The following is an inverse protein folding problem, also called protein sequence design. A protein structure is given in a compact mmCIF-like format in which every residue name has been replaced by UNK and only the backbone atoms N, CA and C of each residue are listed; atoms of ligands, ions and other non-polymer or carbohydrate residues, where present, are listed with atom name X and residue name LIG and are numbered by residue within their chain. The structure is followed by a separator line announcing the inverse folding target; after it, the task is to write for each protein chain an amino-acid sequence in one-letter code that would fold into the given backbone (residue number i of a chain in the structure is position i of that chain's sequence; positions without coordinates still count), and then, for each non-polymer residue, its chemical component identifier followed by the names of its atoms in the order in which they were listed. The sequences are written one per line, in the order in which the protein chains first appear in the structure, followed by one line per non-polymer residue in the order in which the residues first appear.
data_IF_020694549746
#
_entry.id   IF_020694549746
#
_cell.length_a   1.000
_cell.length_b   1.000
_cell.length_c   1.000
_cell.angle_alpha   90.00
_cell.angle_beta   90.00
_cell.angle_gamma   90.00
#
_symmetry.space_group_name_H-M   'P 1'
#
loop_
_entity.id
_entity.type
_entity.pdbx_description
1 polymer ?
#
# COMPACT_ATOMS: atom_id res chain seq x y z
N UNK A 1 10.61 -7.26 12.05
CA UNK A 1 10.26 -6.65 10.63
C UNK A 1 8.87 -6.12 11.28
N UNK A 2 8.87 -5.16 12.25
CA UNK A 2 7.46 -4.16 11.85
C UNK A 2 7.70 -3.73 12.97
N UNK A 3 8.10 -2.06 13.02
CA UNK A 3 8.48 -1.35 14.18
C UNK A 3 7.35 -0.74 15.11
N UNK A 4 5.98 -1.01 14.77
CA UNK A 4 4.46 -1.58 15.11
C UNK A 4 3.70 0.26 14.92
N UNK A 5 4.59 1.31 14.13
CA UNK A 5 4.61 2.74 14.21
C UNK A 5 4.35 2.78 12.77
N UNK A 6 3.31 3.42 12.50
CA UNK A 6 2.76 4.02 10.98
C UNK A 6 3.71 5.38 11.33
N UNK A 7 4.36 5.27 10.17
CA UNK A 7 5.13 6.17 9.30
C UNK A 7 4.37 7.24 8.84
N UNK A 8 4.43 8.36 9.20
CA UNK A 8 3.90 9.31 8.27
C UNK A 8 4.15 9.78 6.61
N UNK A 9 2.71 10.53 6.19
CA UNK A 9 3.76 10.51 4.51
C UNK A 9 5.13 11.57 4.67
N UNK A 10 5.18 12.73 5.25
CA UNK A 10 6.06 13.30 5.18
C UNK A 10 7.67 12.37 5.18
N UNK A 11 7.54 11.93 6.76
CA UNK A 11 8.93 11.38 6.97
C UNK A 11 9.05 10.12 5.74
N UNK A 12 8.19 9.27 5.25
CA UNK A 12 8.67 8.44 4.32
C UNK A 12 8.85 9.36 2.69
N UNK A 13 8.15 10.59 2.89
CA UNK A 13 8.45 11.15 1.70
C UNK A 13 10.21 12.14 1.74
N UNK A 14 10.77 12.19 2.98
CA UNK A 14 12.39 12.75 3.11
C UNK A 14 12.88 11.12 3.24
N UNK A 15 12.66 10.33 3.41
CA UNK A 15 13.34 8.70 3.16
C UNK A 15 14.03 8.53 1.87
N UNK A 16 12.79 8.88 1.43
CA UNK A 16 13.05 8.21 -0.51
C UNK A 16 13.59 9.36 -1.00
N UNK A 17 13.57 10.25 -0.68
CA UNK A 17 13.86 11.80 -1.42
C UNK A 17 12.46 11.97 -2.30
N UNK A 18 11.25 12.16 -1.93
CA UNK A 18 9.95 12.41 -2.97
C UNK A 18 9.10 13.30 -1.92
N UNK A 19 8.54 13.72 -2.48
CA UNK A 19 7.41 14.51 -2.18
C UNK A 19 6.41 13.74 -1.05
N UNK A 20 5.88 14.43 -0.35
CA UNK A 20 4.45 14.18 0.51
C UNK A 20 3.29 13.29 -0.49
N UNK A 21 3.19 13.99 -1.30
CA UNK A 21 1.91 14.01 -2.19
C UNK A 21 2.42 12.83 -3.05
N UNK A 22 3.24 12.88 -3.42
CA UNK A 22 4.03 11.34 -4.54
C UNK A 22 3.84 9.89 -3.75
N UNK A 23 4.38 10.37 -1.92
CA UNK A 23 3.96 9.09 -1.44
C UNK A 23 2.15 8.52 -1.31
N UNK A 24 1.36 9.70 -1.04
CA UNK A 24 0.37 9.55 -1.22
C UNK A 24 -0.59 8.64 -2.33
N UNK A 25 -0.15 9.14 -3.74
CA UNK A 25 -0.51 8.69 -4.78
C UNK A 25 0.22 7.54 -4.83
N UNK A 26 1.14 6.79 -4.47
CA UNK A 26 1.63 5.69 -4.25
C UNK A 26 0.71 4.62 -3.43
N UNK A 27 0.46 5.11 -2.31
CA UNK A 27 -0.19 4.58 -1.23
C UNK A 27 -1.66 4.29 -2.01
N UNK A 28 -2.87 5.62 -2.19
CA UNK A 28 -3.87 5.28 -3.19
C UNK A 28 -3.98 3.88 -4.57
N UNK A 29 -2.86 4.43 -4.80
CA UNK A 29 -2.21 3.20 -6.32
C UNK A 29 -2.11 1.52 -5.60
N UNK A 30 -1.86 1.32 -4.21
CA UNK A 30 -1.14 0.25 -3.73
C UNK A 30 -3.03 -0.18 -2.86
N UNK A 31 -3.58 0.21 -2.00
CA UNK A 31 -4.94 0.69 -1.95
C UNK A 31 -5.69 0.02 -2.89
N UNK A 32 -5.56 0.46 -4.02
CA UNK A 32 -6.83 0.22 -5.15
C UNK A 32 -5.88 -1.25 -5.32
N UNK A 33 -4.58 -1.44 -6.29
CA UNK A 33 -4.17 -2.73 -5.86
C UNK A 33 -4.57 -4.10 -5.11
N UNK A 34 -4.75 -4.11 -3.53
CA UNK A 34 -5.16 -4.59 -2.46
C UNK A 34 -6.50 -4.63 -2.89
N UNK A 35 -7.62 -3.53 -3.17
CA UNK A 35 -8.73 -3.99 -3.19
C UNK A 35 -9.36 -4.60 -4.38
N UNK A 36 -8.45 -4.83 -5.07
CA UNK A 36 -8.94 -4.78 -7.16
C UNK A 36 -9.04 -7.10 -7.21
N UNK A 37 -10.51 -7.40 -7.15
CA UNK A 37 -11.35 -8.58 -7.19
C UNK A 37 -10.30 -9.69 -7.74
N UNK A 38 -10.01 -9.74 -8.98
CA UNK A 38 -8.94 -10.37 -9.67
C UNK A 38 -7.75 -11.17 -9.08
N UNK A 39 -7.33 -10.06 -8.14
CA UNK A 39 -6.47 -10.43 -7.24
C UNK A 39 -6.79 -11.41 -5.94
N UNK A 40 -7.77 -11.33 -5.29
CA UNK A 40 -8.41 -11.74 -4.46
C UNK A 40 -8.99 -13.33 -4.39
N UNK A 41 -9.21 -13.44 -6.28
CA UNK A 41 -9.90 -14.98 -6.84
C UNK A 41 -9.23 -15.92 -6.38
N UNK A 42 -8.09 -15.75 -6.31
CA UNK A 42 -6.90 -17.00 -6.32
C UNK A 42 -6.98 -17.68 -5.28
N UNK A 43 -7.76 -17.64 -4.11
CA UNK A 43 -8.17 -17.82 -3.03
C UNK A 43 -9.76 -18.03 -2.97
N UNK A 44 -10.37 -17.72 -3.56
CA UNK A 44 -11.97 -18.51 -3.60
C UNK A 44 -12.11 -19.36 -4.40
N UNK A 45 -11.55 -20.10 -5.71
CA UNK A 45 -11.13 -21.15 -6.11
C UNK A 45 -10.93 -22.74 -5.08
N UNK A 46 -10.45 -22.36 -4.17
CA UNK A 46 -9.83 -23.58 -3.08
C UNK A 46 -10.85 -23.94 -2.12
N UNK A 47 -12.36 -22.78 -1.63
CA UNK A 47 -13.30 -22.90 -0.79
C UNK A 47 -14.64 -23.51 -1.24
N UNK A 48 -14.44 -23.83 -2.21
CA UNK A 48 -15.51 -25.32 -2.83
C UNK A 48 -15.93 -25.97 -1.41
#
# INVERSE_FOLDING_TARGET
LNDGQGRTLEEVGSEFGVTRERIRQIEAKALRKLRHPIRSRKLRDYLG
#
